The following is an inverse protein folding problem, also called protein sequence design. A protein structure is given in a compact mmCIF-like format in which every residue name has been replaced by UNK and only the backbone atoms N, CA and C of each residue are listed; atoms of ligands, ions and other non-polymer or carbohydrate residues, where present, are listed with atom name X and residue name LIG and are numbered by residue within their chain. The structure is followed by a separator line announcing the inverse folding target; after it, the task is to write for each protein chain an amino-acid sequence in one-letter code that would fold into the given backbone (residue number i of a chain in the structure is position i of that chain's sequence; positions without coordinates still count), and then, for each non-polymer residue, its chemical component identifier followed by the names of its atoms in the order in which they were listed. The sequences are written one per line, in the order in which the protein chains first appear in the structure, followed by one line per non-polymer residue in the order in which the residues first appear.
data_IF_431327614993
#
_entry.id   IF_431327614993
#
_cell.length_a   1.000
_cell.length_b   1.000
_cell.length_c   1.000
_cell.angle_alpha   90.00
_cell.angle_beta   90.00
_cell.angle_gamma   90.00
#
_symmetry.space_group_name_H-M   'P 1'
#
loop_
_entity.id
_entity.type
_entity.pdbx_description
1 polymer ?
#
# COMPACT_ATOMS: atom_id res chain seq x y z
N UNK A 1 6.61 -6.24 -7.78
CA UNK A 1 5.18 -5.91 -7.42
C UNK A 1 4.75 -4.39 -7.26
N UNK A 2 3.62 -3.89 -7.51
CA UNK A 2 3.10 -2.49 -7.44
C UNK A 2 4.16 -1.77 -6.02
N UNK A 3 4.81 -0.80 -6.35
CA UNK A 3 5.95 -0.31 -5.77
C UNK A 3 4.63 1.33 -4.70
N UNK A 4 5.11 1.49 -3.41
CA UNK A 4 4.42 2.01 -2.54
C UNK A 4 3.96 3.56 -3.41
N UNK A 5 4.87 3.67 -4.20
CA UNK A 5 4.79 5.18 -5.24
C UNK A 5 3.50 5.05 -6.13
N UNK A 6 2.23 4.12 -6.22
CA UNK A 6 1.39 4.39 -7.26
C UNK A 6 0.16 4.81 -5.98
N UNK A 7 0.52 4.37 -5.12
CA UNK A 7 -0.83 4.49 -4.03
C UNK A 7 -1.12 6.37 -4.29
N UNK A 8 0.03 6.86 -3.49
CA UNK A 8 -0.33 8.27 -3.48
C UNK A 8 -0.08 8.95 -5.56
N UNK A 9 0.24 8.34 -6.22
CA UNK A 9 0.10 8.76 -7.36
C UNK A 9 -2.01 8.73 -7.65
N UNK A 10 -2.21 7.63 -7.63
CA UNK A 10 -3.80 7.49 -7.46
C UNK A 10 -4.30 8.69 -7.18
N UNK A 11 -4.27 8.41 -5.73
CA UNK A 11 -4.81 10.19 -4.82
C UNK A 11 -4.74 11.42 -5.40
N UNK A 12 -3.47 11.66 -5.77
CA UNK A 12 -3.14 12.75 -6.13
C UNK A 12 -4.08 13.30 -7.78
N UNK A 13 -4.30 12.15 -8.39
CA UNK A 13 -5.06 12.21 -9.76
C UNK A 13 -6.29 12.30 -9.72
N UNK A 14 -7.19 11.67 -8.77
CA UNK A 14 -8.19 12.18 -8.15
C UNK A 14 -8.44 13.53 -7.81
N UNK A 15 -7.47 13.85 -6.56
CA UNK A 15 -8.01 15.24 -6.66
C UNK A 15 -7.19 16.63 -7.37
N UNK A 16 -6.86 16.25 -8.31
CA UNK A 16 -6.53 17.12 -9.78
C UNK A 16 -7.68 17.11 -10.64
N UNK A 17 -8.54 15.89 -10.75
CA UNK A 17 -9.57 15.99 -11.55
C UNK A 17 -10.96 16.92 -11.03
N UNK A 18 -11.05 16.46 -9.42
CA UNK A 18 -11.78 17.08 -9.20
C UNK A 18 -11.33 18.40 -9.05
N UNK A 19 -10.32 18.54 -8.65
CA UNK A 19 -9.54 20.55 -8.67
C UNK A 19 -10.21 20.96 -9.77
N UNK A 20 -10.25 20.34 -11.07
CA UNK A 20 -9.84 20.63 -12.74
C UNK A 20 -11.67 21.08 -12.72
N UNK A 21 -12.51 19.97 -12.50
CA UNK A 21 -13.83 19.95 -12.25
C UNK A 21 -14.37 21.39 -11.58
N UNK A 22 -13.60 21.63 -10.57
CA UNK A 22 -14.15 22.94 -9.96
C UNK A 22 -13.90 23.86 -10.48
N UNK A 23 -12.56 24.21 -10.76
CA UNK A 23 -12.20 25.29 -11.74
C UNK A 23 -12.88 25.63 -13.05
N UNK A 24 -13.16 24.23 -13.70
CA UNK A 24 -14.19 24.76 -15.42
C UNK A 24 -15.61 25.28 -14.75
N UNK A 25 -15.64 24.75 -13.16
CA UNK A 25 -17.30 24.70 -12.84
C UNK A 25 -17.35 26.38 -12.72
N UNK A 26 -16.36 27.09 -11.93
CA UNK A 26 -16.02 28.22 -11.41
C UNK A 26 -16.03 29.07 -12.92
N UNK A 27 -15.15 28.55 -13.27
CA UNK A 27 -14.90 29.60 -15.23
C UNK A 27 -15.85 29.87 -15.83
N UNK A 28 -16.90 28.71 -15.92
CA UNK A 28 -18.75 28.68 -16.48
C UNK A 28 -18.99 29.86 -16.04
N UNK A 29 -19.02 29.90 -14.77
CA UNK A 29 -19.79 31.04 -14.10
C UNK A 29 -19.35 32.44 -14.28
N UNK A 30 -17.82 32.61 -14.14
CA UNK A 30 -17.03 33.46 -14.51
C UNK A 30 -17.15 33.82 -15.95
N UNK A 31 -16.86 33.43 -16.94
CA UNK A 31 -17.19 33.83 -18.51
C UNK A 31 -19.03 33.59 -18.42
N UNK A 32 -19.87 34.15 -17.26
CA UNK A 32 -21.13 34.03 -17.62
C UNK A 32 -21.85 33.33 -18.43
N UNK A 33 -21.46 32.51 -19.67
CA UNK A 33 -22.37 31.35 -20.12
C UNK A 33 -23.60 31.36 -19.95
N UNK A 34 -23.70 30.89 -18.94
CA UNK A 34 -25.60 30.90 -18.77
C UNK A 34 -26.23 31.89 -19.41
N UNK A 35 -26.18 33.40 -18.55
CA UNK A 35 -26.18 34.84 -19.20
C UNK A 35 -26.76 34.63 -20.96
N UNK A 36 -25.27 34.50 -21.44
CA UNK A 36 -25.20 34.62 -22.85
C UNK A 36 -26.04 33.35 -23.80
N UNK A 37 -26.44 32.45 -23.15
CA UNK A 37 -27.21 31.61 -24.02
C UNK A 37 -28.57 31.28 -23.28
N UNK A 38 -28.95 31.52 -22.02
CA UNK A 38 -30.37 31.68 -21.52
C UNK A 38 -30.84 32.90 -21.64
N UNK A 39 -30.64 33.71 -21.34
CA UNK A 39 -31.46 35.52 -21.51
C UNK A 39 -32.01 34.90 -19.64
N UNK A 40 -31.52 34.95 -18.69
CA UNK A 40 -32.11 34.78 -17.61
C UNK A 40 -32.30 36.14 -16.70
N UNK A 41 -32.85 36.28 -15.66
CA UNK A 41 -32.97 37.65 -15.58
C UNK A 41 -31.87 38.18 -13.87
N UNK A 42 -31.26 39.68 -14.90
CA UNK A 42 -29.56 39.58 -13.72
C UNK A 42 -29.79 39.49 -12.41
N UNK A 43 -29.72 38.58 -11.52
CA UNK A 43 -30.04 38.54 -10.37
C UNK A 43 -28.58 37.65 -10.14
N UNK A 44 -27.52 38.05 -8.68
CA UNK A 44 -26.97 37.37 -8.37
C UNK A 44 -27.73 35.84 -6.98
N UNK A 45 -27.76 34.77 -7.61
CA UNK A 45 -28.68 34.29 -7.02
C UNK A 45 -27.26 33.40 -5.87
N UNK A 46 -26.88 33.83 -4.82
CA UNK A 46 -26.42 33.06 -4.06
C UNK A 46 -26.77 31.33 -3.47
N UNK A 47 -27.49 31.15 -4.08
CA UNK A 47 -28.33 29.58 -3.93
C UNK A 47 -27.85 28.69 -4.59
N UNK A 48 -28.04 29.37 -6.37
CA UNK A 48 -27.48 28.58 -7.12
C UNK A 48 -26.06 27.84 -7.20
N UNK A 49 -25.13 28.97 -6.92
CA UNK A 49 -23.56 28.72 -6.55
C UNK A 49 -23.61 28.01 -5.66
N UNK A 50 -23.83 28.69 -4.13
CA UNK A 50 -23.61 27.44 -3.47
C UNK A 50 -24.15 25.79 -3.19
N UNK A 51 -25.17 25.50 -3.64
CA UNK A 51 -25.61 24.41 -4.26
C UNK A 51 -25.02 23.71 -5.09
N UNK A 52 -24.48 24.59 -6.19
CA UNK A 52 -23.69 23.37 -6.85
C UNK A 52 -21.89 22.78 -6.61
N UNK A 53 -21.92 23.73 -5.92
CA UNK A 53 -20.07 23.90 -5.28
C UNK A 53 -20.02 22.86 -4.18
N UNK A 54 -21.85 22.85 -3.05
CA UNK A 54 -22.00 21.72 -2.54
C UNK A 54 -21.93 20.25 -2.93
N UNK A 55 -22.37 20.14 -3.98
CA UNK A 55 -22.98 19.32 -4.55
C UNK A 55 -21.25 18.34 -4.95
N UNK A 56 -20.54 18.94 -5.74
CA UNK A 56 -19.28 18.58 -6.43
C UNK A 56 -18.00 18.57 -4.99
N UNK A 57 -18.53 18.97 -3.63
CA UNK A 57 -17.56 18.81 -2.90
C UNK A 57 -18.40 17.17 -1.91
N UNK A 58 -19.34 17.01 -2.37
CA UNK A 58 -19.82 16.33 -1.50
C UNK A 58 -19.60 14.71 -2.39
N UNK A 59 -19.81 15.19 -3.81
CA UNK A 59 -19.03 13.83 -4.33
C UNK A 59 -17.37 13.71 -4.17
N UNK A 60 -16.89 14.70 -4.06
CA UNK A 60 -15.59 14.59 -3.79
C UNK A 60 -14.97 14.06 -2.90
N UNK A 61 -15.57 14.42 -2.02
CA UNK A 61 -15.27 13.57 -0.30
C UNK A 61 -15.88 12.12 -0.11
N UNK A 62 -17.03 11.69 -0.94
CA UNK A 62 -17.30 10.18 -1.19
C UNK A 62 -15.79 9.41 -1.86
N UNK A 63 -16.01 10.21 -2.86
CA UNK A 63 -14.87 9.48 -3.39
C UNK A 63 -13.45 8.92 -2.84
N UNK A 64 -12.80 10.23 -2.16
CA UNK A 64 -12.25 10.10 -1.71
C UNK A 64 -12.06 9.19 -0.57
N UNK A 65 -12.93 9.19 0.53
CA UNK A 65 -13.39 8.19 1.47
C UNK A 65 -13.25 6.85 1.05
N UNK A 66 -13.76 6.48 0.00
CA UNK A 66 -13.89 5.30 -0.21
C UNK A 66 -12.74 4.49 -1.53
N UNK A 67 -11.81 5.59 -2.13
CA UNK A 67 -10.45 5.47 -2.12
C UNK A 67 -9.40 4.97 -1.30
N UNK A 68 -9.67 5.90 0.06
CA UNK A 68 -8.72 5.53 1.08
C UNK A 68 -9.27 4.82 2.11
N UNK A 69 -10.49 3.92 1.85
CA UNK A 69 -10.68 3.04 2.36
C UNK A 69 -10.30 1.44 1.21
N UNK A 70 -10.15 1.69 0.41
CA UNK A 70 -9.69 0.16 -0.29
C UNK A 70 -8.34 0.20 -0.53
N UNK A 71 -7.42 0.88 -0.74
CA UNK A 71 -5.78 1.30 -0.48
C UNK A 71 -5.40 1.07 1.03
N UNK A 72 -6.48 1.06 1.90
CA UNK A 72 -5.77 0.33 3.54
C UNK A 72 -6.06 -1.20 3.55
N UNK A 73 -7.41 -1.65 2.72
CA UNK A 73 -7.69 -2.92 2.56
C UNK A 73 -6.42 -3.64 2.10
N UNK A 74 -5.70 -2.69 1.24
CA UNK A 74 -4.93 -3.44 -0.24
C UNK A 74 -3.29 -3.78 1.09
N UNK A 75 -3.03 -2.39 1.59
CA UNK A 75 -2.03 -2.89 2.74
C UNK A 75 -2.06 -3.85 3.92
N UNK A 76 -3.11 -4.23 4.28
CA UNK A 76 -2.98 -5.34 5.20
C UNK A 76 -2.73 -6.48 4.48
N UNK A 77 -3.22 -6.91 3.46
CA UNK A 77 -2.62 -8.16 2.58
C UNK A 77 -0.58 -7.60 2.53
N UNK A 78 0.06 -6.49 2.22
CA UNK A 78 1.06 -6.53 2.41
C UNK A 78 2.09 -6.46 3.69
N UNK A 79 1.15 -6.32 4.85
CA UNK A 79 1.60 -7.50 6.14
C UNK A 79 2.39 -8.43 6.19
N UNK A 80 1.81 -9.59 5.40
CA UNK A 80 2.64 -10.56 5.13
C UNK A 80 3.76 -11.05 4.39
N UNK A 81 4.73 -10.98 5.03
CA UNK A 81 6.08 -11.32 4.41
C UNK A 81 6.16 -12.45 3.39
N UNK A 82 6.50 -12.32 2.29
CA UNK A 82 6.51 -13.39 0.82
C UNK A 82 7.74 -14.01 1.11
N UNK A 83 7.33 -15.24 1.78
CA UNK A 83 8.77 -16.48 1.45
C UNK A 83 8.82 -17.13 0.23
N UNK A 84 9.54 -17.84 -0.24
CA UNK A 84 9.78 -18.25 -1.53
C UNK A 84 9.60 -20.14 -0.63
N UNK A 85 8.86 -20.70 -1.38
CA UNK A 85 8.14 -21.77 -0.82
C UNK A 85 9.57 -23.16 -0.86
N UNK A 86 10.80 -22.91 -1.86
CA UNK A 86 11.05 -23.66 -1.90
C UNK A 86 13.04 -23.19 -1.54
N UNK A 87 13.42 -22.16 -1.71
CA UNK A 87 14.70 -21.18 -1.05
C UNK A 87 14.87 -20.66 -0.04
N UNK A 88 13.78 -20.60 0.77
CA UNK A 88 13.22 -19.68 1.81
C UNK A 88 13.50 -18.01 1.62
N UNK A 89 13.84 -17.77 0.45
CA UNK A 89 13.97 -16.14 -0.04
C UNK A 89 12.97 -15.34 0.61
N UNK A 90 13.03 -14.19 1.58
CA UNK A 90 12.08 -13.27 1.78
C UNK A 90 12.09 -12.49 0.09
N UNK A 91 11.06 -12.25 -0.42
CA UNK A 91 10.84 -11.03 -1.48
C UNK A 91 10.25 -9.92 -0.76
N UNK A 92 11.06 -9.01 -1.23
CA UNK A 92 10.81 -7.43 -0.57
C UNK A 92 11.15 -6.45 -2.05
N UNK A 93 10.00 -5.54 -2.31
CA UNK A 93 10.35 -4.40 -3.17
C UNK A 93 10.99 -5.02 -4.54
N UNK A 94 10.18 -6.18 -5.12
CA UNK A 94 10.87 -6.31 -6.45
C UNK A 94 12.22 -7.58 -5.97
N UNK A 95 13.38 -7.46 -5.36
CA UNK A 95 14.06 -8.16 -4.94
C UNK A 95 13.52 -9.50 -4.17
N UNK A 96 14.56 -10.85 -4.28
CA UNK A 96 14.12 -11.93 -3.42
C UNK A 96 15.63 -12.08 -2.38
N UNK A 97 15.66 -11.64 -0.86
CA UNK A 97 16.55 -11.07 -0.49
C UNK A 97 17.03 -12.56 0.59
N UNK A 98 18.01 -13.27 1.40
CA UNK A 98 18.23 -13.86 2.48
C UNK A 98 17.78 -13.43 3.26
N UNK A 99 17.32 -13.75 4.69
CA UNK A 99 16.80 -13.69 5.77
C UNK A 99 17.94 -12.73 6.62
N UNK A 100 18.95 -12.74 6.61
CA UNK A 100 20.23 -12.16 6.76
C UNK A 100 20.21 -10.49 6.19
N UNK A 101 20.09 -10.57 4.95
CA UNK A 101 20.61 -9.40 4.07
C UNK A 101 18.21 -8.73 4.44
N UNK A 102 17.84 -8.90 4.41
CA UNK A 102 16.13 -8.75 4.34
C UNK A 102 16.08 -8.00 6.06
N UNK A 103 16.88 -8.33 7.65
CA UNK A 103 16.78 -7.97 8.16
C UNK A 103 17.98 -7.07 8.17
N UNK A 104 18.82 -7.11 7.47
CA UNK A 104 19.98 -6.26 8.13
C UNK A 104 19.56 -5.26 7.11
N UNK A 105 19.29 -4.81 6.02
CA UNK A 105 18.50 -3.98 5.34
C UNK A 105 17.21 -2.90 6.14
N UNK A 106 15.81 -3.84 6.19
CA UNK A 106 14.87 -3.36 7.02
C UNK A 106 14.62 -2.74 8.02
N UNK A 107 15.92 -3.64 9.09
CA UNK A 107 15.46 -3.50 10.58
C UNK A 107 16.94 -3.23 11.37
N UNK A 108 18.06 -2.64 10.76
CA UNK A 108 19.39 -1.99 10.78
C UNK A 108 19.72 -2.89 11.58
N UNK A 109 19.30 -4.56 11.71
CA UNK A 109 20.11 -5.74 13.04
C UNK A 109 20.88 -6.60 12.23
N UNK A 110 22.01 -6.82 13.01
CA UNK A 110 23.08 -7.68 12.00
C UNK A 110 22.70 -8.92 12.67
N UNK A 111 22.49 -10.49 12.00
CA UNK A 111 22.16 -11.86 11.99
C UNK A 111 23.13 -12.58 12.57
N UNK A 112 23.34 -13.09 13.44
CA UNK A 112 24.44 -14.05 13.83
C UNK A 112 23.88 -15.52 13.94
N UNK A 113 24.74 -16.61 13.12
CA UNK A 113 24.10 -18.25 13.41
C UNK A 113 24.32 -18.67 14.50
N UNK A 114 23.72 -19.39 15.07
CA UNK A 114 23.30 -19.98 16.48
C UNK A 114 22.66 -21.31 16.33
N UNK A 115 23.55 -22.28 17.53
CA UNK A 115 22.57 -23.42 17.43
C UNK A 115 21.65 -23.43 18.44
N UNK A 116 20.50 -24.20 18.88
CA UNK A 116 19.56 -24.03 20.06
C UNK A 116 19.80 -25.03 20.43
N UNK A 117 19.14 -24.83 21.72
CA UNK A 117 19.56 -26.02 22.58
C UNK A 117 18.94 -27.68 22.20
N UNK A 118 17.74 -27.70 21.59
CA UNK A 118 17.21 -28.64 21.24
C UNK A 118 17.67 -29.25 19.90
N UNK A 119 18.32 -28.58 18.46
CA UNK A 119 19.16 -28.88 17.39
C UNK A 119 20.44 -29.31 18.23
N UNK A 120 21.08 -28.98 19.46
CA UNK A 120 22.30 -29.33 20.45
C UNK A 120 21.47 -30.61 20.37
N UNK A 121 21.04 -30.90 21.05
CA UNK A 121 20.60 -31.66 22.15
C UNK A 121 20.27 -33.28 21.32
N UNK A 122 19.71 -33.42 19.93
CA UNK A 122 19.48 -33.72 19.06
C UNK A 122 20.67 -34.17 17.56
N UNK A 123 21.41 -33.69 17.44
CA UNK A 123 22.77 -33.67 17.13
C UNK A 123 23.72 -34.75 18.25
N UNK A 124 23.54 -34.32 19.37
CA UNK A 124 24.22 -35.28 20.49
C UNK A 124 23.63 -36.71 20.38
N UNK A 125 22.39 -37.04 20.58
CA UNK A 125 21.73 -37.98 20.09
C UNK A 125 21.88 -38.58 19.12
N UNK A 126 21.96 -38.26 17.74
CA UNK A 126 22.34 -38.76 16.77
C UNK A 126 23.80 -39.35 16.81
N UNK A 127 24.51 -38.61 17.41
CA UNK A 127 25.76 -38.76 17.43
C UNK A 127 26.20 -40.46 18.42
N UNK A 128 25.32 -40.10 19.46
CA UNK A 128 25.47 -41.37 19.89
C UNK A 128 24.64 -42.79 19.47
N UNK A 129 23.54 -42.70 18.46
CA UNK A 129 23.44 -44.27 18.32
C UNK A 129 24.26 -44.43 17.03
N UNK A 130 24.53 -43.50 16.26
CA UNK A 130 25.86 -43.36 15.16
C UNK A 130 26.96 -44.43 15.68
N UNK A 131 27.44 -43.95 16.92
CA UNK A 131 29.00 -44.51 17.85
C UNK A 131 28.22 -46.11 18.25
N UNK A 132 26.98 -46.25 18.95
CA UNK A 132 26.34 -47.33 19.19
C UNK A 132 25.92 -48.71 18.12
N UNK A 133 25.86 -47.89 17.22
CA UNK A 133 25.42 -48.89 15.90
C UNK A 133 26.94 -49.49 15.22
N UNK A 134 28.11 -48.52 15.30
CA UNK A 134 29.24 -48.86 14.84
C UNK A 134 30.28 -50.00 15.75
N UNK A 135 29.85 -49.47 17.04
CA UNK A 135 30.31 -50.41 17.98
C UNK A 135 29.80 -51.74 18.13
N UNK A 136 28.40 -52.12 17.56
CA UNK A 136 27.45 -53.32 17.23
C UNK A 136 28.33 -54.24 15.86
N UNK A 137 29.11 -53.50 14.88
CA UNK A 137 29.36 -54.43 13.85
C UNK A 137 30.84 -54.67 13.69
N UNK A 138 31.21 -55.04 15.51
CA UNK A 138 32.83 -55.48 15.29
C UNK A 138 32.15 -57.08 16.08
#
# INVERSE_FOLDING_TARGET
MPTKTSHAAILRQEHIGFSVILLLSWAAEILRLPHLLFNDPVGFNWSRVLLRSAVIIIVWAWVYFTTRSLIRRLHHLEEFMLICSWCRKVGHDGEWLTMEQYFGTNFATQTSHGVCPECAGKARERLAQLITEAGGKV
#
